data_IF_437185892759
#
_entry.id   IF_437185892759
#
_cell.length_a   1.000
_cell.length_b   1.000
_cell.length_c   1.000
_cell.angle_alpha   90.00
_cell.angle_beta   90.00
_cell.angle_gamma   90.00
#
_symmetry.space_group_name_H-M   'P 1'
#
loop_
_entity.id
_entity.type
_entity.pdbx_description
1 polymer ?
#
# COMPACT_ATOMS: atom_id res chain seq x y z
N UNK A 1 -5.03 22.53 -16.63
CA UNK A 1 -5.81 21.05 -16.55
C UNK A 1 -6.86 21.88 -16.77
N UNK A 2 -8.12 20.68 -17.64
CA UNK A 2 -9.12 21.52 -17.92
C UNK A 2 -9.87 19.87 -17.14
N UNK A 3 -10.81 20.76 -16.46
CA UNK A 3 -11.77 19.53 -15.45
C UNK A 3 -12.71 18.73 -16.47
N UNK A 4 -12.69 17.43 -16.28
CA UNK A 4 -13.22 16.38 -17.07
C UNK A 4 -14.60 16.29 -16.96
N UNK A 5 -15.24 17.69 -17.43
CA UNK A 5 -16.74 17.54 -17.83
C UNK A 5 -17.88 16.25 -17.56
N UNK A 6 -16.65 15.04 -18.21
CA UNK A 6 -17.20 13.55 -18.40
C UNK A 6 -17.16 12.89 -17.48
N UNK A 7 -16.27 13.30 -16.56
CA UNK A 7 -16.01 12.51 -14.93
C UNK A 7 -17.61 11.98 -14.60
N UNK A 8 -17.96 11.50 -14.08
CA UNK A 8 -19.45 11.05 -13.00
C UNK A 8 -18.22 10.31 -11.38
N UNK A 9 -17.15 10.74 -11.44
CA UNK A 9 -16.62 10.24 -10.31
C UNK A 9 -14.98 10.28 -10.08
N UNK A 10 -15.58 11.46 -9.36
CA UNK A 10 -13.97 12.49 -8.86
C UNK A 10 -13.70 11.90 -7.34
N UNK A 11 -12.01 11.76 -6.89
CA UNK A 11 -11.54 11.31 -5.76
C UNK A 11 -10.85 12.55 -5.94
N UNK A 12 -11.25 13.10 -4.73
CA UNK A 12 -10.78 14.07 -4.31
C UNK A 12 -9.30 13.89 -3.06
N UNK A 13 -8.50 15.28 -2.88
CA UNK A 13 -6.92 14.76 -2.42
C UNK A 13 -7.48 13.83 -0.94
N UNK A 14 -8.41 14.53 -0.23
CA UNK A 14 -8.83 13.66 0.80
C UNK A 14 -9.23 12.58 0.82
N UNK A 15 -9.29 11.58 -0.16
CA UNK A 15 -9.36 10.14 -0.58
C UNK A 15 -11.13 10.37 -0.24
N UNK A 16 -11.76 10.87 -0.35
CA UNK A 16 -13.41 11.80 -0.83
C UNK A 16 -13.88 11.14 -2.17
N UNK A 17 -14.80 10.26 -2.40
CA UNK A 17 -15.06 9.49 -3.45
C UNK A 17 -16.44 10.41 -3.34
N UNK A 18 -16.24 11.15 -4.29
CA UNK A 18 -17.55 12.07 -5.15
C UNK A 18 -18.25 11.29 -6.25
N UNK A 19 -19.49 11.11 -5.93
CA UNK A 19 -19.76 10.35 -7.44
C UNK A 19 -21.42 11.06 -7.44
N UNK A 20 -21.46 11.37 -8.77
CA UNK A 20 -23.02 12.19 -9.08
C UNK A 20 -23.68 11.40 -10.41
N UNK A 21 -24.29 10.93 -10.74
CA UNK A 21 -25.33 10.71 -11.48
C UNK A 21 -26.85 10.85 -11.91
N UNK A 22 -27.76 10.95 -12.60
CA UNK A 22 -29.10 11.98 -12.94
C UNK A 22 -29.97 10.77 -13.49
N UNK A 23 -29.05 9.17 -13.88
CA UNK A 23 -29.81 8.53 -14.36
C UNK A 23 -29.52 7.35 -14.80
N UNK A 24 -30.43 5.86 -14.86
CA UNK A 24 -29.84 4.20 -14.22
C UNK A 24 -28.86 4.42 -15.30
N UNK A 25 -28.96 4.74 -16.97
CA UNK A 25 -28.01 4.03 -17.67
C UNK A 25 -26.20 5.37 -17.41
N UNK A 26 -26.46 6.24 -16.95
CA UNK A 26 -25.16 7.28 -16.10
C UNK A 26 -24.52 6.13 -14.89
N UNK A 27 -25.23 5.69 -14.11
CA UNK A 27 -24.87 4.51 -13.20
C UNK A 27 -24.40 3.73 -13.64
N UNK A 28 -24.86 2.83 -14.48
CA UNK A 28 -23.58 1.35 -15.40
C UNK A 28 -23.09 2.25 -15.74
N UNK A 29 -22.58 3.72 -16.23
CA UNK A 29 -21.11 3.84 -17.11
C UNK A 29 -20.27 4.39 -15.85
N UNK A 30 -20.72 4.79 -14.66
CA UNK A 30 -20.07 5.21 -13.26
C UNK A 30 -19.86 3.85 -12.69
N UNK A 31 -20.42 2.83 -12.60
CA UNK A 31 -19.76 1.91 -12.10
C UNK A 31 -18.39 1.02 -13.01
N UNK A 32 -18.58 1.32 -14.09
CA UNK A 32 -17.32 1.00 -15.26
C UNK A 32 -16.21 1.73 -14.81
N UNK A 33 -16.18 3.07 -14.83
CA UNK A 33 -14.93 3.57 -14.47
C UNK A 33 -14.82 3.28 -13.20
N UNK A 34 -15.57 3.40 -12.20
CA UNK A 34 -15.32 3.00 -10.74
C UNK A 34 -14.68 1.83 -10.67
N UNK A 35 -14.65 0.55 -11.47
CA UNK A 35 -14.47 -1.05 -11.65
C UNK A 35 -12.90 -0.88 -12.73
N UNK A 36 -12.38 0.46 -13.68
CA UNK A 36 -11.63 0.75 -14.20
C UNK A 36 -10.44 1.36 -13.13
N UNK A 37 -11.11 2.32 -12.16
CA UNK A 37 -9.93 3.38 -11.26
C UNK A 37 -9.54 1.79 -9.66
N UNK A 38 -10.98 1.30 -9.64
CA UNK A 38 -9.90 -0.02 -8.70
C UNK A 38 -9.09 -0.38 -9.26
N UNK A 39 -8.76 -1.40 -10.12
CA UNK A 39 -7.50 -1.88 -11.41
C UNK A 39 -6.60 -0.81 -11.65
N UNK A 40 -6.74 0.60 -11.49
CA UNK A 40 -5.22 1.00 -11.31
C UNK A 40 -5.05 1.36 -10.20
N UNK A 41 -5.43 1.55 -9.10
CA UNK A 41 -5.27 1.39 -7.68
C UNK A 41 -4.76 -0.34 -7.28
N UNK A 42 -5.02 -1.28 -7.35
CA UNK A 42 -5.14 -2.65 -7.23
C UNK A 42 -3.40 -2.80 -8.23
N UNK A 43 -3.15 -2.16 -9.24
CA UNK A 43 -1.94 -2.24 -9.48
C UNK A 43 -0.80 -1.14 -8.86
N UNK A 44 -1.23 -0.21 -8.44
CA UNK A 44 -0.38 0.65 -7.35
C UNK A 44 0.38 -0.33 -6.40
N UNK A 45 -0.96 -0.88 -5.51
CA UNK A 45 -0.97 -1.52 -4.62
C UNK A 45 0.57 -3.28 -4.97
N UNK A 46 0.37 -3.32 -6.05
CA UNK A 46 1.03 -5.05 -6.48
C UNK A 46 2.57 -4.06 -6.69
N UNK A 47 2.51 -3.02 -6.83
CA UNK A 47 4.13 -2.54 -7.40
C UNK A 47 4.57 -2.06 -6.19
N UNK A 48 3.62 -1.86 -4.56
CA UNK A 48 4.12 -1.50 -3.72
C UNK A 48 4.55 -2.75 -2.66
N UNK A 49 3.56 -3.55 -2.54
CA UNK A 49 4.37 -4.39 -2.34
C UNK A 49 5.19 -5.38 -3.24
N UNK A 50 5.62 -4.77 -4.22
CA UNK A 50 7.08 -5.82 -4.91
C UNK A 50 7.95 -5.16 -4.05
N UNK A 51 8.38 -3.85 -4.36
CA UNK A 51 8.89 -3.19 -3.27
C UNK A 51 9.40 -3.54 -2.17
N UNK A 52 8.57 -3.66 -1.15
CA UNK A 52 8.60 -4.00 0.11
C UNK A 52 9.15 -5.17 -0.10
N UNK A 53 9.10 -6.48 -0.86
CA UNK A 53 9.56 -7.39 -0.99
C UNK A 53 10.92 -7.60 -1.35
N UNK A 54 11.33 -6.75 -2.38
CA UNK A 54 12.76 -5.91 -2.66
C UNK A 54 13.44 -5.96 -1.62
N UNK A 55 13.16 -4.80 -0.86
CA UNK A 55 13.88 -4.62 0.48
C UNK A 55 13.79 -5.62 1.47
N UNK A 56 12.96 -6.19 1.45
CA UNK A 56 13.09 -7.55 2.68
C UNK A 56 14.13 -8.12 2.20
N UNK A 57 14.14 -8.48 0.47
CA UNK A 57 15.38 -9.83 0.03
C UNK A 57 16.67 -9.29 0.49
N UNK A 58 17.00 -7.90 0.15
CA UNK A 58 17.97 -6.92 0.22
C UNK A 58 18.61 -7.48 1.29
N UNK A 59 17.53 -6.90 2.42
CA UNK A 59 17.83 -7.24 4.10
C UNK A 59 18.07 -9.15 4.40
N UNK A 60 17.35 -9.93 3.66
CA UNK A 60 17.86 -11.08 4.06
C UNK A 60 18.69 -11.63 3.54
N UNK A 61 19.47 -11.08 2.62
CA UNK A 61 21.08 -11.57 1.84
C UNK A 61 22.03 -11.06 2.50
N UNK A 62 21.74 -9.53 3.02
CA UNK A 62 23.13 -8.85 3.76
C UNK A 62 22.83 -9.68 5.25
N UNK A 63 21.98 -9.98 5.61
CA UNK A 63 22.10 -10.49 6.88
C UNK A 63 22.49 -11.80 6.45
N UNK A 64 22.46 -12.93 5.54
CA UNK A 64 22.92 -14.12 5.67
C UNK A 64 24.69 -14.13 5.07
N UNK A 65 25.03 -12.66 4.05
CA UNK A 65 26.72 -12.62 4.37
C UNK A 65 27.36 -12.66 5.29
N UNK A 66 26.54 -11.93 6.61
CA UNK A 66 27.30 -11.54 7.86
C UNK A 66 28.28 -12.96 8.95
N UNK A 67 27.91 -14.06 8.17
CA UNK A 67 28.63 -15.01 8.82
C UNK A 67 27.89 -14.98 10.60
N UNK A 68 28.34 -16.21 11.29
CA UNK A 68 28.10 -16.12 12.49
C UNK A 68 28.82 -15.65 13.46
N UNK A 69 28.01 -15.02 14.52
CA UNK A 69 28.62 -14.38 15.63
C UNK A 69 30.17 -14.86 16.17
N UNK A 70 31.22 -14.65 16.16
CA UNK A 70 32.42 -15.25 16.94
C UNK A 70 32.06 -15.38 18.29
N UNK A 71 31.76 -16.99 18.90
CA UNK A 71 31.34 -17.22 20.06
C UNK A 71 33.32 -16.92 20.58
N UNK A 72 33.15 -16.38 20.90
CA UNK A 72 34.96 -15.86 21.58
C UNK A 72 34.47 -15.76 23.14
N UNK A 73 35.14 -16.37 24.24
CA UNK A 73 35.24 -16.48 25.85
C UNK A 73 36.14 -15.37 25.88
N UNK A 74 35.40 -14.74 26.91
CA UNK A 74 36.53 -13.32 27.47
C UNK A 74 35.81 -12.15 27.37
N UNK A 75 36.02 -11.52 28.41
CA UNK A 75 35.87 -9.98 28.23
C UNK A 75 35.76 -9.52 26.98
N UNK A 76 36.65 -9.47 26.71
CA UNK A 76 36.98 -8.99 25.03
C UNK A 76 35.71 -9.70 23.76
N UNK A 77 35.50 -10.82 23.86
CA UNK A 77 34.16 -11.33 23.26
C UNK A 77 32.98 -11.04 23.94
N UNK A 78 33.23 -10.63 25.02
CA UNK A 78 31.59 -9.63 25.73
C UNK A 78 31.40 -8.22 24.51
N UNK A 79 32.42 -7.37 24.32
CA UNK A 79 32.29 -6.39 24.25
C UNK A 79 32.08 -6.10 22.69
N UNK A 80 32.78 -6.85 22.19
CA UNK A 80 32.88 -7.41 20.48
C UNK A 80 31.56 -7.62 20.08
N UNK A 81 30.36 -8.56 21.01
CA UNK A 81 29.27 -8.97 21.23
C UNK A 81 27.96 -8.18 21.28
N UNK A 82 28.70 -7.23 22.27
CA UNK A 82 27.83 -6.24 22.45
C UNK A 82 27.37 -5.24 21.16
N UNK A 83 28.77 -4.81 20.25
CA UNK A 83 28.83 -3.76 18.88
C UNK A 83 28.06 -4.79 18.13
N UNK A 84 28.36 -6.26 17.78
CA UNK A 84 27.95 -6.60 16.97
C UNK A 84 26.25 -6.67 17.68
N UNK A 85 25.43 -6.91 18.55
CA UNK A 85 24.07 -6.87 18.87
C UNK A 85 23.73 -5.34 18.48
N UNK A 86 24.11 -4.06 18.81
CA UNK A 86 24.18 -2.77 18.27
C UNK A 86 23.80 -2.80 17.12
N UNK A 87 24.62 -2.85 16.15
CA UNK A 87 24.78 -2.85 14.86
C UNK A 87 23.59 -3.56 13.92
N UNK A 88 23.55 -5.08 14.57
CA UNK A 88 22.17 -5.80 14.64
C UNK A 88 20.80 -5.13 14.69
N UNK A 89 20.29 -4.52 15.70
CA UNK A 89 19.42 -3.86 16.27
C UNK A 89 19.09 -2.40 15.10
N UNK A 90 20.29 -1.77 15.28
CA UNK A 90 20.50 -0.48 14.09
C UNK A 90 19.92 -0.92 12.59
N UNK A 91 20.31 -2.05 12.02
CA UNK A 91 19.83 -2.43 10.78
C UNK A 91 18.40 -2.92 10.64
N UNK A 92 17.89 -3.60 11.73
CA UNK A 92 16.22 -3.82 12.01
C UNK A 92 15.60 -2.10 12.11
N UNK A 93 16.04 -1.68 13.00
CA UNK A 93 15.35 -0.33 12.65
C UNK A 93 15.46 0.25 11.12
N UNK A 94 16.83 0.22 10.92
CA UNK A 94 16.93 0.90 9.53
C UNK A 94 15.58 0.53 8.28
N UNK A 95 15.59 -1.52 8.50
CA UNK A 95 14.36 -1.34 7.99
C UNK A 95 13.02 -1.07 8.39
N UNK A 96 12.60 -1.57 9.05
CA UNK A 96 11.61 -0.73 9.76
C UNK A 96 10.97 0.41 9.08
N UNK A 97 12.05 1.81 9.15
CA UNK A 97 12.08 2.72 8.77
C UNK A 97 11.89 2.92 7.41
N UNK A 98 12.51 1.86 6.70
CA UNK A 98 12.16 2.06 4.72
C UNK A 98 11.01 1.22 4.70
N UNK A 99 10.34 0.61 5.48
CA UNK A 99 9.23 -0.44 5.04
C UNK A 99 8.20 0.53 5.61
N UNK A 100 7.89 1.24 6.87
CA UNK A 100 7.02 1.90 7.32
C UNK A 100 6.48 3.04 6.72
N UNK A 101 6.81 3.94 5.52
CA UNK A 101 6.05 4.45 4.41
C UNK A 101 5.47 4.06 3.99
N UNK A 102 6.19 2.28 3.27
CA UNK A 102 5.18 1.49 1.96
C UNK A 102 4.05 1.38 2.85
N UNK A 103 4.09 0.60 3.73
CA UNK A 103 3.33 0.25 4.48
C UNK A 103 1.72 0.68 5.00
N UNK A 104 2.83 2.94 5.14
CA UNK A 104 1.44 3.34 4.97
C UNK A 104 0.84 3.83 4.03
N UNK A 105 1.65 3.92 3.08
CA UNK A 105 1.02 3.64 1.48
C UNK A 105 -0.30 2.72 0.82
N UNK A 106 0.56 1.30 1.06
CA UNK A 106 -0.24 0.54 0.80
C UNK A 106 -1.50 0.22 1.32
N UNK A 107 -1.75 0.99 2.97
CA UNK A 107 -2.64 0.93 4.11
C UNK A 107 -3.99 1.82 3.24
N UNK A 108 -3.10 3.05 2.67
CA UNK A 108 -4.12 4.27 1.97
C UNK A 108 -4.97 3.31 0.70
N UNK A 109 -3.65 2.60 -0.08
CA UNK A 109 -4.19 2.50 -1.20
C UNK A 109 -5.33 1.30 -1.09
N UNK A 110 -5.26 0.52 -0.07
CA UNK A 110 -6.36 -0.42 0.41
C UNK A 110 -7.46 0.10 0.91
N UNK A 111 -8.08 1.34 2.14
CA UNK A 111 -8.80 2.23 1.77
C UNK A 111 -9.71 2.82 0.92
N UNK A 112 -8.75 3.22 -0.37
CA UNK A 112 -9.75 4.15 -1.61
C UNK A 112 -10.48 2.43 -2.21
N UNK A 113 -9.53 1.47 -2.76
CA UNK A 113 -10.34 -0.19 -2.83
C UNK A 113 -11.17 -0.10 -2.16
N UNK A 114 -11.42 -0.51 -0.97
CA UNK A 114 -12.48 -0.35 -0.30
C UNK A 114 -13.82 0.37 -0.25
N UNK A 115 -13.39 2.31 -0.38
CA UNK A 115 -14.01 3.17 -0.54
C UNK A 115 -14.91 2.83 -1.81
N UNK A 116 -13.88 2.24 -3.32
CA UNK A 116 -14.55 2.31 -4.38
C UNK A 116 -15.68 0.80 -4.29
N UNK A 117 -15.23 -0.23 -3.72
CA UNK A 117 -16.09 -1.01 -3.31
C UNK A 117 -17.71 -0.46 -2.89
N UNK A 118 -17.25 -0.62 -2.12
CA UNK A 118 -18.48 0.41 -1.27
C UNK A 118 -19.57 1.08 -2.25
N UNK A 119 -18.95 2.02 -2.76
CA UNK A 119 -19.59 3.00 -3.99
C UNK A 119 -20.29 2.10 -4.93
N UNK A 120 -19.75 1.52 -5.53
CA UNK A 120 -19.90 0.34 -6.80
C UNK A 120 -21.33 -0.26 -5.95
N UNK A 121 -21.41 -1.04 -4.54
CA UNK A 121 -22.43 -1.44 -4.19
C UNK A 121 -23.67 -0.44 -3.73
N UNK A 122 -23.32 0.42 -3.65
CA UNK A 122 -24.70 1.64 -2.73
C UNK A 122 -25.12 2.04 -4.67
N UNK A 123 -24.49 2.09 -5.92
CA UNK A 123 -24.67 2.62 -6.96
C UNK A 123 -25.50 0.99 -7.49
N UNK A 124 -24.93 -0.07 -7.71
CA UNK A 124 -25.57 -1.31 -7.90
C UNK A 124 -26.99 -1.53 -6.94
N UNK A 125 -27.22 -0.82 -5.83
CA UNK A 125 -28.46 -0.79 -5.31
C UNK A 125 -29.31 0.01 -5.63
N UNK A 126 -29.11 1.65 -6.26
CA UNK A 126 -29.68 2.42 -6.51
C UNK A 126 -30.07 2.01 -7.72
N UNK A 127 -29.09 1.39 -8.78
CA UNK A 127 -29.78 0.72 -10.16
C UNK A 127 -31.69 -0.62 -9.91
N UNK A 128 -31.13 -1.04 -9.17
CA UNK A 128 -31.85 -2.09 -8.79
C UNK A 128 -33.53 -1.79 -7.99
N UNK A 129 -33.36 -0.26 -7.39
CA UNK A 129 -34.80 -0.25 -6.62
C UNK A 129 -35.41 1.22 -7.95
N UNK A 130 -34.44 1.56 -8.48
CA UNK A 130 -34.83 2.64 -9.74
C UNK A 130 -35.28 1.73 -10.88
N UNK A 131 -35.52 0.05 -11.38
CA UNK A 131 -35.20 -0.12 -12.21
C UNK A 131 -36.33 -1.47 -12.58
#
# INVERSE_FOLDING_TARGET
MLPDKSSFVTIDIDSQLHISFQSSAEAKIAIKELKLKKKEYAFVKREISQQQKIIRAEYTDRVRQRGSKIRGGGSIGRVVRTIQTINRDGDRRALAQQLTPLEQQKNAVDGIINAIDQAILQIERYIIENS
#
